data_IF_174654185204
#
_entry.id   IF_174654185204
#
_cell.length_a   1.000
_cell.length_b   1.000
_cell.length_c   1.000
_cell.angle_alpha   90.00
_cell.angle_beta   90.00
_cell.angle_gamma   90.00
#
_symmetry.space_group_name_H-M   'P 1'
#
loop_
_entity.id
_entity.type
_entity.pdbx_description
1 polymer ?
#
# COMPACT_ATOMS: atom_id res chain seq x y z
N UNK A 1 -6.50 -8.11 19.42
CA UNK A 1 -5.82 -7.63 18.02
C UNK A 1 -4.67 -6.34 18.12
N UNK A 2 -3.71 -6.97 17.30
CA UNK A 2 -2.19 -6.65 17.85
C UNK A 2 -2.13 -4.81 17.36
N UNK A 3 -1.70 -3.98 17.93
CA UNK A 3 -1.40 -2.58 17.64
C UNK A 3 -0.92 -2.09 16.26
N UNK A 4 0.65 -3.34 16.18
CA UNK A 4 0.98 -3.96 14.89
C UNK A 4 0.06 -3.50 13.52
N UNK A 5 -1.15 -4.79 13.81
CA UNK A 5 -1.67 -4.96 12.52
C UNK A 5 -2.72 -3.59 12.08
N UNK A 6 -2.68 -3.12 13.28
CA UNK A 6 -3.71 -1.42 13.26
C UNK A 6 -2.79 -0.53 12.42
N UNK A 7 -1.75 -0.26 12.60
CA UNK A 7 -0.76 0.38 12.21
C UNK A 7 -0.37 0.43 10.40
N UNK A 8 -0.46 -1.34 10.29
CA UNK A 8 -0.19 -1.42 8.75
C UNK A 8 -1.45 -1.20 7.87
N UNK A 9 -3.10 -1.05 8.65
CA UNK A 9 -3.33 -1.04 7.72
C UNK A 9 -4.18 0.37 7.59
N UNK A 10 -3.81 1.09 8.61
CA UNK A 10 -3.76 2.19 8.39
C UNK A 10 -2.96 3.04 7.09
N UNK A 11 -1.38 2.36 7.27
CA UNK A 11 -0.56 3.08 5.99
C UNK A 11 -0.90 1.94 4.39
N UNK A 12 -1.70 0.91 4.75
CA UNK A 12 -1.91 0.44 3.68
C UNK A 12 -3.06 1.56 3.18
N UNK A 13 -4.17 2.25 4.02
CA UNK A 13 -4.86 2.75 3.54
C UNK A 13 -4.61 4.43 2.99
N UNK A 14 -4.03 4.67 3.37
CA UNK A 14 -2.93 5.94 2.87
C UNK A 14 -2.26 5.88 1.42
N UNK A 15 -1.70 4.20 1.62
CA UNK A 15 -1.17 3.98 0.27
C UNK A 15 -2.10 3.87 -1.11
N UNK A 16 -3.37 3.38 -0.68
CA UNK A 16 -4.33 3.68 -1.40
C UNK A 16 -5.08 4.31 -2.40
N UNK A 17 -5.23 5.43 -1.17
CA UNK A 17 -5.55 6.98 -1.60
C UNK A 17 -4.75 7.45 -2.40
N UNK A 18 -3.73 7.30 -2.23
CA UNK A 18 -2.01 8.55 -2.66
C UNK A 18 -2.27 7.88 -4.22
N UNK A 19 -2.37 6.49 -4.45
CA UNK A 19 -2.43 5.80 -5.84
C UNK A 19 -3.41 6.20 -6.36
N UNK A 20 -4.93 6.26 -5.57
CA UNK A 20 -5.79 6.44 -6.51
C UNK A 20 -5.94 8.26 -6.94
N UNK A 21 -5.38 8.97 -6.07
CA UNK A 21 -4.67 10.64 -6.59
C UNK A 21 -4.05 10.48 -7.60
N UNK A 22 -3.32 9.64 -8.14
CA UNK A 22 -2.60 9.35 -9.30
C UNK A 22 -1.14 9.97 -8.96
N UNK A 23 -1.02 9.63 -7.65
CA UNK A 23 0.39 9.75 -7.19
C UNK A 23 1.39 8.40 -7.84
N UNK A 24 2.16 8.74 -7.96
CA UNK A 24 3.91 7.76 -8.54
C UNK A 24 3.65 6.67 -6.98
N UNK A 25 4.12 5.43 -7.12
CA UNK A 25 3.94 4.54 -6.06
C UNK A 25 5.32 5.27 -4.97
N UNK A 26 6.25 5.44 -5.44
CA UNK A 26 7.30 5.75 -4.76
C UNK A 26 7.02 7.42 -3.92
N UNK A 27 6.53 8.31 -4.39
CA UNK A 27 5.56 9.22 -3.86
C UNK A 27 4.87 9.11 -2.80
N UNK A 28 4.28 7.75 -3.20
CA UNK A 28 2.97 7.23 -2.61
C UNK A 28 3.34 6.45 -1.05
N UNK A 29 4.45 5.90 -1.37
CA UNK A 29 4.98 4.77 -0.18
C UNK A 29 6.27 5.72 0.61
N UNK A 30 6.56 6.77 0.48
CA UNK A 30 7.05 7.67 1.37
C UNK A 30 6.30 8.43 1.96
N UNK A 31 5.06 8.92 1.23
CA UNK A 31 3.94 9.45 2.34
C UNK A 31 3.65 8.76 3.43
N UNK A 32 3.17 7.27 2.72
CA UNK A 32 2.75 6.30 3.82
C UNK A 32 3.68 6.11 4.46
N UNK A 33 4.83 6.00 4.99
CA UNK A 33 6.30 5.79 5.73
C UNK A 33 6.13 4.04 5.81
N UNK A 34 6.43 3.48 4.18
CA UNK A 34 6.30 2.22 3.70
C UNK A 34 7.66 2.19 2.67
N UNK A 35 8.26 1.57 2.72
CA UNK A 35 9.26 1.09 1.90
C UNK A 35 8.53 0.58 0.94
N UNK A 36 8.98 1.13 -0.47
CA UNK A 36 8.59 0.50 -1.94
C UNK A 36 8.04 -0.91 -2.29
N UNK A 37 8.71 -1.75 -1.97
CA UNK A 37 8.81 -3.25 -1.87
C UNK A 37 7.72 -3.37 -1.09
N UNK A 38 7.49 -3.14 0.38
CA UNK A 38 6.72 -2.98 0.54
C UNK A 38 4.67 -2.70 0.34
N UNK A 39 4.98 -1.53 -0.61
CA UNK A 39 4.00 -0.83 -0.73
C UNK A 39 3.58 -1.73 -2.21
N UNK A 40 5.28 -2.17 -3.26
CA UNK A 40 4.50 -2.91 -4.63
C UNK A 40 4.18 -4.26 -4.01
N UNK A 41 4.24 -5.20 -2.99
CA UNK A 41 3.67 -6.09 -2.25
C UNK A 41 2.16 -6.19 -1.74
N UNK A 42 1.87 -5.03 -1.13
CA UNK A 42 0.15 -4.74 -1.17
C UNK A 42 -0.57 -4.02 -1.93
N UNK A 43 0.20 -3.71 -2.82
CA UNK A 43 -0.84 -3.38 -4.81
C UNK A 43 -0.75 -4.94 -5.38
N UNK A 44 0.79 -5.56 -5.53
CA UNK A 44 0.35 -7.32 -5.87
C UNK A 44 -1.41 -8.12 -5.43
N UNK A 45 -1.96 -7.50 -6.51
CA UNK A 45 -2.86 -8.74 -6.20
C UNK A 45 -2.43 -10.29 -5.61
N UNK A 46 -2.49 -10.45 -4.62
CA UNK A 46 -2.30 -11.86 -3.51
C UNK A 46 -2.83 -12.90 -4.39
N UNK A 47 -3.50 -13.08 -5.66
CA UNK A 47 -4.46 -14.13 -6.21
C UNK A 47 -3.79 -13.74 -7.96
N UNK A 48 -2.51 -14.77 -8.33
CA UNK A 48 -1.98 -14.60 -9.07
C UNK A 48 -2.46 -14.58 -10.80
N UNK A 49 -4.23 -14.81 -10.14
CA UNK A 49 -4.96 -15.04 -11.01
C UNK A 49 -6.09 -14.03 -11.42
N UNK A 50 -5.94 -13.14 -10.80
CA UNK A 50 -6.61 -11.65 -10.61
C UNK A 50 -6.52 -10.80 -11.86
N UNK A 51 -6.54 -10.93 -13.30
CA UNK A 51 -7.22 -10.38 -14.12
C UNK A 51 -7.88 -8.89 -13.94
N UNK A 52 -7.31 -7.95 -14.32
CA UNK A 52 -8.00 -6.55 -14.06
C UNK A 52 -8.56 -5.96 -15.44
#
# INVERSE_FOLDING_TARGET
>A
MSITKINLSIKQSVLLRLIKNGESLEDASSKAGLCINLAKNYLKPKNPFAIY
#
